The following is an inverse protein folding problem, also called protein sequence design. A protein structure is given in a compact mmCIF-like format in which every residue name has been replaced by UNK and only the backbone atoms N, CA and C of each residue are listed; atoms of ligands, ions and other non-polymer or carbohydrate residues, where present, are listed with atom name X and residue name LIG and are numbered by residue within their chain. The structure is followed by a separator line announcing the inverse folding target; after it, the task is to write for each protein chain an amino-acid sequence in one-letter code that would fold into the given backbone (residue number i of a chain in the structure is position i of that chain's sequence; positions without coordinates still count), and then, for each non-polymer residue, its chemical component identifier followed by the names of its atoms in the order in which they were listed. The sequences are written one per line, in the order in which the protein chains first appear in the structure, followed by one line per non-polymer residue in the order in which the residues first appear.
data_IF_147232679026
#
_entry.id   IF_147232679026
#
_cell.length_a   1.000
_cell.length_b   1.000
_cell.length_c   1.000
_cell.angle_alpha   90.00
_cell.angle_beta   90.00
_cell.angle_gamma   90.00
#
_symmetry.space_group_name_H-M   'P 1'
#
loop_
_entity.id
_entity.type
_entity.pdbx_description
1 polymer ?
#
# COMPACT_ATOMS: atom_id res chain seq x y z
N UNK A 1 2.01 9.61 -19.25
CA UNK A 1 1.85 10.35 -18.59
C UNK A 1 1.88 10.56 -16.93
N UNK A 2 2.26 11.62 -16.22
CA UNK A 2 2.24 11.16 -14.93
C UNK A 2 0.91 11.44 -14.50
N UNK A 3 0.28 10.33 -13.22
CA UNK A 3 -0.88 10.52 -12.76
C UNK A 3 -1.09 12.47 -12.44
N UNK A 4 -2.66 12.81 -12.91
CA UNK A 4 -3.11 14.10 -12.37
C UNK A 4 -3.14 14.44 -11.09
N UNK A 5 -2.49 15.01 -10.83
CA UNK A 5 -2.61 16.21 -8.97
C UNK A 5 -3.65 16.51 -9.00
N UNK A 6 -4.90 16.47 -8.54
CA UNK A 6 -5.86 17.59 -7.83
C UNK A 6 -5.03 18.17 -7.09
N UNK A 7 -5.71 19.50 -6.46
CA UNK A 7 -5.29 20.20 -5.24
C UNK A 7 -6.20 20.79 -4.44
N UNK A 8 -7.50 20.12 -4.88
CA UNK A 8 -8.74 20.59 -3.75
C UNK A 8 -8.59 19.24 -2.93
N UNK A 9 -7.85 19.22 -1.87
CA UNK A 9 -7.49 18.59 -1.07
C UNK A 9 -8.73 18.29 0.22
N UNK A 10 -9.73 19.56 0.22
CA UNK A 10 -10.50 19.13 1.17
C UNK A 10 -12.44 18.50 0.21
N UNK A 11 -12.58 18.72 -1.24
CA UNK A 11 -13.09 17.65 -2.37
C UNK A 11 -12.83 16.13 -2.17
N UNK A 12 -11.01 16.62 -1.99
CA UNK A 12 -10.79 15.00 -2.37
C UNK A 12 -10.99 14.10 -0.95
N UNK A 13 -10.49 15.13 0.17
CA UNK A 13 -10.55 14.57 1.58
C UNK A 13 -12.30 13.93 1.93
N UNK A 14 -13.39 14.62 1.51
CA UNK A 14 -14.52 14.43 1.28
C UNK A 14 -15.10 13.28 0.71
N UNK A 15 -14.68 13.44 -0.59
CA UNK A 15 -14.83 11.75 -1.25
C UNK A 15 -14.07 10.45 -0.92
N UNK A 16 -12.70 10.76 0.00
CA UNK A 16 -12.44 9.60 0.26
C UNK A 16 -13.03 9.30 1.84
N UNK A 17 -13.61 10.37 2.45
CA UNK A 17 -14.43 9.82 3.75
C UNK A 17 -15.91 9.10 3.17
N UNK A 18 -16.72 10.19 2.35
CA UNK A 18 -17.55 9.56 2.08
C UNK A 18 -17.75 8.83 0.96
N UNK A 19 -16.48 7.78 0.41
CA UNK A 19 -16.40 6.58 0.00
C UNK A 19 -17.30 5.34 0.38
N UNK A 20 -18.31 4.80 0.13
CA UNK A 20 -18.96 3.34 -0.06
C UNK A 20 -19.00 2.97 -1.12
N UNK A 21 -18.82 1.18 -1.07
CA UNK A 21 -18.95 0.70 -2.27
C UNK A 21 -21.03 0.28 -2.56
N UNK A 22 -21.06 -0.13 -3.63
CA UNK A 22 -22.72 -0.33 -4.09
C UNK A 22 -23.23 -1.86 -2.69
N UNK A 23 -22.41 -2.05 -2.67
CA UNK A 23 -22.98 -3.23 -1.18
C UNK A 23 -22.66 -2.72 -0.02
N UNK A 24 -24.03 -2.75 0.14
CA UNK A 24 -24.25 -2.27 1.70
C UNK A 24 -22.94 -3.61 2.85
N UNK A 25 -22.42 -2.52 3.83
CA UNK A 25 -21.67 -3.93 4.50
C UNK A 25 -20.64 -4.39 3.71
N UNK A 26 -20.19 -3.91 2.75
CA UNK A 26 -18.98 -4.56 2.23
C UNK A 26 -17.64 -3.13 2.29
N UNK A 27 -16.63 -3.69 2.41
CA UNK A 27 -15.42 -2.85 2.79
C UNK A 27 -14.91 -3.22 2.04
N UNK A 28 -14.13 -2.00 0.88
CA UNK A 28 -12.85 -2.23 0.75
C UNK A 28 -11.61 -2.82 0.93
N UNK A 29 -10.39 -3.20 0.77
CA UNK A 29 -9.26 -3.92 1.24
C UNK A 29 -8.23 -4.04 0.18
N UNK A 30 -7.53 -2.93 1.04
CA UNK A 30 -6.22 -2.64 0.50
C UNK A 30 -4.88 -3.20 0.79
N UNK A 31 -4.58 -3.93 0.19
CA UNK A 31 -2.77 -4.80 1.24
C UNK A 31 -1.86 -3.96 0.23
N UNK A 32 -0.96 -3.92 1.19
CA UNK A 32 0.23 -2.88 1.17
C UNK A 32 1.19 -4.65 1.37
N UNK A 33 2.30 -4.71 0.20
CA UNK A 33 3.55 -5.61 0.29
C UNK A 33 4.72 -4.33 0.12
N UNK A 34 5.70 -5.00 0.12
CA UNK A 34 6.85 -4.68 -0.60
C UNK A 34 8.11 -4.76 0.87
N UNK A 35 9.52 -4.44 0.36
CA UNK A 35 10.64 -4.37 0.98
C UNK A 35 10.60 -4.59 2.33
N UNK A 36 11.32 -4.91 3.17
CA UNK A 36 11.29 -3.85 4.62
C UNK A 36 11.76 -2.72 4.70
N UNK A 37 11.24 -2.10 4.92
CA UNK A 37 11.75 -0.39 5.34
C UNK A 37 11.64 0.76 4.08
N UNK A 38 10.85 0.04 3.57
CA UNK A 38 10.12 0.75 2.21
C UNK A 38 8.86 1.41 2.64
N UNK A 39 8.67 1.78 3.84
CA UNK A 39 7.44 3.01 4.51
C UNK A 39 6.10 2.14 4.26
N UNK A 40 5.93 1.25 4.20
CA UNK A 40 4.97 0.74 4.33
C UNK A 40 3.47 1.04 5.66
N UNK A 41 4.13 0.93 6.95
CA UNK A 41 3.70 1.01 7.96
C UNK A 41 3.33 2.97 8.25
N UNK A 42 4.17 3.19 7.83
CA UNK A 42 4.42 5.24 7.55
C UNK A 42 3.18 5.51 6.57
N UNK A 43 3.04 4.59 5.84
CA UNK A 43 2.01 5.21 4.72
C UNK A 43 0.75 5.25 5.39
N UNK A 44 0.57 3.64 6.24
CA UNK A 44 -1.06 3.45 6.73
C UNK A 44 -1.42 4.64 7.82
N UNK A 45 -0.04 5.59 8.30
CA UNK A 45 -0.07 6.26 9.78
C UNK A 45 -0.28 7.51 8.99
N UNK A 46 0.36 7.85 8.44
CA UNK A 46 -0.05 9.07 7.08
C UNK A 46 -1.69 8.93 6.29
N UNK A 47 -1.85 8.15 5.69
CA UNK A 47 -3.13 7.98 5.37
C UNK A 47 -4.56 8.05 7.06
N UNK A 48 -3.89 7.68 8.06
CA UNK A 48 -4.76 7.66 8.95
C UNK A 48 -4.87 9.03 9.57
N UNK A 49 -3.68 9.84 9.01
CA UNK A 49 -3.61 11.15 9.97
C UNK A 49 -3.98 12.41 8.84
N UNK A 50 -3.88 11.91 7.38
CA UNK A 50 -4.88 12.98 6.53
C UNK A 50 -5.86 12.81 7.17
N UNK A 51 -6.99 11.65 7.24
CA UNK A 51 -8.31 11.50 7.19
C UNK A 51 -8.46 12.06 8.74
N UNK A 52 -8.54 11.46 9.82
CA UNK A 52 -7.87 12.41 11.16
C UNK A 52 -8.35 14.18 11.03
N UNK A 53 -7.20 14.83 10.52
CA UNK A 53 -6.50 15.85 10.28
C UNK A 53 -5.30 15.96 11.49
N UNK A 54 -4.63 15.17 11.98
CA UNK A 54 -3.56 15.31 13.04
C UNK A 54 -2.54 14.00 12.51
N UNK A 55 -1.26 14.43 12.99
CA UNK A 55 -0.66 13.21 13.26
C UNK A 55 -1.05 11.51 13.57
N UNK A 56 -0.53 10.71 13.26
CA UNK A 56 -1.14 9.06 13.35
C UNK A 56 -0.18 8.60 13.52
N UNK A 57 0.44 7.43 14.49
CA UNK A 57 1.41 7.08 15.08
C UNK A 57 1.21 5.22 15.82
N UNK A 58 -0.28 4.59 15.11
CA UNK A 58 -1.20 3.48 15.41
C UNK A 58 -0.33 2.53 14.95
N UNK A 59 -0.05 3.05 13.69
CA UNK A 59 1.14 1.27 13.21
C UNK A 59 2.58 1.50 13.58
N UNK A 60 3.17 0.59 13.77
CA UNK A 60 4.83 0.44 14.33
C UNK A 60 5.83 0.39 13.15
N UNK A 61 6.12 1.85 12.68
CA UNK A 61 6.98 1.88 11.57
C UNK A 61 8.20 2.02 12.32
N UNK A 62 9.46 1.40 11.37
CA UNK A 62 10.81 1.29 11.78
C UNK A 62 11.76 2.14 11.25
N UNK A 63 12.65 2.62 12.11
CA UNK A 63 13.94 2.90 11.30
C UNK A 63 15.13 2.12 11.29
N UNK A 64 14.82 1.00 11.90
CA UNK A 64 15.90 0.34 12.22
C UNK A 64 15.85 -1.22 10.99
N UNK A 65 17.17 -1.77 10.40
CA UNK A 65 16.98 -2.87 9.11
C UNK A 65 16.48 -4.14 9.93
N UNK A 66 15.78 -3.88 10.51
CA UNK A 66 15.03 -5.45 11.04
C UNK A 66 13.36 -5.36 10.80
N UNK A 67 12.70 -5.98 10.74
CA UNK A 67 11.28 -6.13 10.51
C UNK A 67 10.46 -5.99 11.84
N UNK A 68 9.90 -4.86 11.72
CA UNK A 68 9.04 -4.96 13.36
C UNK A 68 7.74 -5.31 13.15
N UNK A 69 7.45 -5.24 11.82
CA UNK A 69 5.97 -6.03 11.41
C UNK A 69 6.32 -7.11 10.89
N UNK A 70 5.84 -8.12 11.93
CA UNK A 70 5.99 -9.56 11.65
C UNK A 70 4.64 -10.26 11.51
N UNK A 71 3.43 -9.34 11.56
CA UNK A 71 1.96 -9.84 12.09
C UNK A 71 1.37 -9.13 10.62
N UNK A 72 0.20 -9.96 9.97
CA UNK A 72 -0.55 -9.09 9.11
C UNK A 72 -1.58 -8.88 10.05
N UNK A 73 -1.81 -7.30 9.72
CA UNK A 73 -2.26 -6.14 10.51
C UNK A 73 -3.62 -5.81 9.53
N UNK A 74 -4.91 -5.45 9.68
CA UNK A 74 -6.10 -4.47 8.93
C UNK A 74 -6.06 -3.75 10.24
N UNK A 75 -6.02 -2.04 9.64
CA UNK A 75 -6.11 -0.58 10.37
C UNK A 75 -7.26 -0.45 9.85
N UNK A 76 -8.20 -0.46 10.20
CA UNK A 76 -9.47 0.68 10.05
C UNK A 76 -9.20 1.33 10.16
N UNK A 77 -9.36 2.92 9.54
CA UNK A 77 -9.65 4.46 8.97
C UNK A 77 -10.62 5.02 10.06
N UNK A 78 -11.00 5.09 10.86
CA UNK A 78 -11.45 6.27 11.80
C UNK A 78 -11.49 7.75 11.21
N UNK A 79 -12.71 7.65 11.02
CA UNK A 79 -12.87 9.36 10.74
C UNK A 79 -13.19 10.49 11.64
N UNK A 80 -12.63 11.97 11.04
CA UNK A 80 -12.46 12.85 12.03
C UNK A 80 -13.71 13.04 12.70
N UNK A 81 -14.28 13.76 13.84
CA UNK A 81 -15.13 13.88 14.67
C UNK A 81 -16.10 12.73 15.13
N UNK A 82 -16.36 12.08 14.20
CA UNK A 82 -17.33 10.64 14.07
C UNK A 82 -16.82 9.40 14.79
N UNK A 83 -18.05 8.67 15.42
CA UNK A 83 -17.94 7.36 15.77
C UNK A 83 -18.03 6.53 14.70
N UNK A 84 -17.68 6.59 13.32
CA UNK A 84 -17.60 5.69 12.35
C UNK A 84 -15.80 5.76 11.55
N UNK A 85 -16.18 4.21 10.89
CA UNK A 85 -14.92 4.40 10.03
C UNK A 85 -15.39 4.37 8.45
N UNK A 86 -14.58 4.81 8.11
CA UNK A 86 -14.24 5.05 5.98
C UNK A 86 -14.33 3.07 6.11
N UNK A 87 -15.31 3.23 4.73
CA UNK A 87 -15.66 1.87 4.41
C UNK A 87 -14.31 1.45 3.57
N UNK A 88 -13.22 1.53 4.02
CA UNK A 88 -12.14 0.66 3.62
C UNK A 88 -11.25 0.47 4.33
N UNK A 89 -9.69 -0.74 4.51
CA UNK A 89 -8.93 -0.86 5.04
C UNK A 89 -7.89 -0.91 4.75
N UNK A 90 -6.66 -0.44 5.44
CA UNK A 90 -5.67 -0.86 4.87
C UNK A 90 -4.99 -2.30 5.41
N UNK A 91 -4.80 -3.53 4.79
CA UNK A 91 -3.86 -3.99 5.56
C UNK A 91 -2.00 -4.65 5.09
N UNK A 92 -1.60 -4.33 6.65
CA UNK A 92 -0.09 -4.42 6.39
C UNK A 92 0.59 -5.63 6.37
N UNK A 93 1.58 -5.99 5.60
CA UNK A 93 1.87 -7.26 5.75
C UNK A 93 3.78 -7.16 6.20
N UNK A 94 4.16 -7.91 6.50
CA UNK A 94 5.82 -8.64 6.93
C UNK A 94 6.72 -7.76 5.62
N UNK A 95 7.57 -7.04 5.90
CA UNK A 95 8.11 -7.03 4.82
C UNK A 95 8.91 -7.90 4.16
N UNK A 96 9.02 -7.64 2.64
CA UNK A 96 9.76 -8.47 2.11
C UNK A 96 11.18 -8.81 2.20
N UNK A 97 12.09 -9.88 2.49
CA UNK A 97 13.51 -10.28 2.70
C UNK A 97 14.06 -10.42 1.64
N UNK A 98 14.90 -9.23 0.52
CA UNK A 98 15.11 -10.12 -0.76
C UNK A 98 16.48 -10.54 -1.09
N UNK A 99 17.22 -9.65 0.29
CA UNK A 99 18.69 -9.64 0.04
C UNK A 99 19.98 -10.74 1.19
N UNK A 100 18.85 -11.74 1.64
CA UNK A 100 19.44 -13.02 2.42
C UNK A 100 18.89 -14.27 2.33
N UNK A 101 20.69 -15.13 1.97
CA UNK A 101 20.09 -16.72 2.20
C UNK A 101 19.33 -17.09 3.45
N UNK A 102 18.91 -16.01 4.51
CA UNK A 102 18.36 -16.31 5.76
C UNK A 102 16.84 -16.61 5.32
N UNK A 103 15.98 -17.44 6.32
CA UNK A 103 15.20 -18.03 7.16
C UNK A 103 14.41 -17.11 7.30
N UNK A 104 13.99 -15.89 6.63
CA UNK A 104 12.77 -14.88 7.04
C UNK A 104 12.22 -14.16 5.35
N UNK A 105 12.00 -15.58 4.72
CA UNK A 105 11.06 -14.81 3.52
C UNK A 105 9.51 -15.19 3.67
N UNK A 106 8.64 -14.10 3.57
CA UNK A 106 7.25 -14.27 3.41
C UNK A 106 7.04 -14.96 1.65
N UNK A 107 6.60 -16.27 1.64
CA UNK A 107 6.22 -16.68 0.45
C UNK A 107 5.54 -15.81 -0.15
N UNK A 108 5.23 -15.53 -1.01
CA UNK A 108 4.57 -15.08 -2.42
C UNK A 108 3.23 -16.10 -2.25
N UNK A 109 3.29 -17.20 -2.13
CA UNK A 109 1.99 -17.83 -1.77
C UNK A 109 1.52 -17.66 -0.78
N UNK A 110 2.04 -17.29 0.56
CA UNK A 110 1.15 -16.47 1.71
C UNK A 110 0.56 -14.98 1.29
N UNK A 111 0.86 -14.43 0.87
CA UNK A 111 0.37 -13.17 -0.04
C UNK A 111 -0.92 -13.73 -0.94
N UNK A 112 -0.70 -14.72 -1.66
CA UNK A 112 -1.42 -14.99 -3.02
C UNK A 112 -2.78 -15.27 -1.82
N UNK A 113 -2.74 -15.71 -0.25
CA UNK A 113 -3.41 -16.50 0.42
C UNK A 113 -4.36 -15.52 1.07
N UNK A 114 -3.15 -13.95 1.87
CA UNK A 114 -3.78 -13.06 1.74
C UNK A 114 -4.71 -12.06 0.80
N UNK A 115 -4.41 -12.47 -0.19
CA UNK A 115 -5.20 -11.80 -1.65
C UNK A 115 -6.23 -12.61 -1.63
N UNK A 116 -6.59 -13.91 -1.70
CA UNK A 116 -7.47 -14.64 -1.21
C UNK A 116 -8.61 -14.67 0.04
N UNK A 117 -8.23 -13.76 0.86
CA UNK A 117 -8.72 -13.77 2.51
C UNK A 117 -8.96 -15.10 2.92
N UNK A 118 -8.00 -15.81 2.92
CA UNK A 118 -7.61 -17.13 3.55
C UNK A 118 -6.68 -17.07 4.77
N UNK A 119 -6.39 -16.03 5.05
CA UNK A 119 -5.35 -15.08 6.41
C UNK A 119 -5.94 -14.20 6.99
N UNK A 120 -6.50 -15.35 8.47
CA UNK A 120 -7.14 -13.66 9.16
C UNK A 120 -6.22 -12.65 9.82
N UNK A 121 -6.61 -11.59 10.54
CA UNK A 121 -6.12 -10.57 11.15
C UNK A 121 -5.23 -11.42 12.01
N UNK A 122 -3.94 -10.99 12.75
CA UNK A 122 -3.21 -11.00 13.97
C UNK A 122 -2.17 -12.37 13.20
N UNK A 123 -2.35 -12.69 11.65
CA UNK A 123 -1.23 -13.97 11.67
C UNK A 123 0.00 -13.19 11.18
N UNK A 124 0.90 -14.22 12.44
CA UNK A 124 2.64 -13.70 12.45
C UNK A 124 2.99 -14.72 11.30
N UNK A 125 3.76 -14.18 10.11
CA UNK A 125 4.26 -14.97 8.91
C UNK A 125 5.30 -15.53 9.27
N UNK A 126 5.26 -17.05 8.92
CA UNK A 126 6.45 -18.00 9.13
C UNK A 126 7.12 -18.07 7.80
N UNK A 127 8.52 -17.51 7.73
CA UNK A 127 9.54 -17.32 6.91
C UNK A 127 9.97 -18.94 6.18
N UNK A 128 9.71 -19.87 7.06
CA UNK A 128 10.21 -21.64 7.25
C UNK A 128 8.86 -22.23 5.90
N UNK A 129 7.69 -21.90 6.70
CA UNK A 129 6.43 -22.45 5.89
C UNK A 129 5.42 -21.52 5.75
N UNK A 130 4.32 -21.95 4.74
CA UNK A 130 3.13 -21.46 4.60
C UNK A 130 2.42 -21.77 5.60
N UNK A 131 1.19 -21.03 5.67
CA UNK A 131 -0.31 -21.16 6.61
C UNK A 131 -0.30 -22.70 6.10
N UNK A 132 -0.60 -23.26 6.93
CA UNK A 132 -1.58 -24.70 7.42
C UNK A 132 -2.87 -24.18 7.34
N UNK A 133 -3.92 -25.70 6.84
CA UNK A 133 -5.33 -25.10 7.00
C UNK A 133 -5.72 -25.51 8.16
N UNK A 134 -4.87 -26.16 9.36
CA UNK A 134 -5.19 -26.60 10.54
C UNK A 134 -4.85 -25.42 11.17
N UNK A 135 -4.09 -23.65 10.70
CA UNK A 135 -3.63 -23.33 11.29
C UNK A 135 -4.87 -21.96 12.28
N UNK A 136 -4.95 -21.74 13.22
CA UNK A 136 -6.44 -21.02 13.72
C UNK A 136 -6.56 -19.65 12.85
N UNK A 137 -5.47 -19.02 12.63
CA UNK A 137 -5.46 -17.97 11.49
C UNK A 137 -5.92 -18.25 10.09
N UNK A 138 -5.96 -19.32 9.78
CA UNK A 138 -6.41 -19.47 8.54
C UNK A 138 -8.18 -20.04 8.39
N UNK A 139 -7.98 -19.30 6.94
CA UNK A 139 -10.15 -19.01 6.70
C UNK A 139 -10.02 -19.89 5.82
N UNK A 140 -11.03 -20.93 5.93
CA UNK A 140 -11.58 -22.15 5.32
C UNK A 140 -12.57 -21.39 4.12
N UNK A 141 -12.79 -20.48 4.73
CA UNK A 141 -14.49 -19.77 4.40
C UNK A 141 -14.58 -18.63 3.62
N UNK A 142 -13.64 -18.20 2.71
CA UNK A 142 -13.42 -16.18 2.56
C UNK A 142 -14.63 -16.04 2.17
N UNK A 143 -15.36 -14.56 3.06
CA UNK A 143 -16.73 -13.84 2.16
C UNK A 143 -15.99 -12.76 1.74
N UNK A 144 -16.57 -12.22 0.87
CA UNK A 144 -16.23 -10.83 0.07
C UNK A 144 -15.13 -10.08 0.95
N UNK A 145 -16.17 -9.91 1.97
CA UNK A 145 -15.24 -8.81 2.60
C UNK A 145 -14.01 -9.73 3.41
N UNK A 146 -13.74 -10.69 3.13
CA UNK A 146 -12.15 -10.87 3.58
C UNK A 146 -11.11 -10.81 2.27
N UNK A 147 -11.98 -10.80 1.21
CA UNK A 147 -10.68 -10.85 -0.18
C UNK A 147 -9.79 -9.53 -0.04
N UNK A 148 -8.79 -9.34 -1.19
CA UNK A 148 -8.42 -7.94 -1.22
C UNK A 148 -8.79 -7.76 -2.74
N UNK A 149 -9.22 -5.95 -2.71
CA UNK A 149 -9.35 -5.60 -3.90
C UNK A 149 -8.56 -5.01 -4.71
N UNK A 150 -7.46 -4.11 -3.58
CA UNK A 150 -6.60 -3.16 -4.29
C UNK A 150 -5.06 -4.24 -4.03
N UNK A 151 -4.39 -4.29 -4.75
CA UNK A 151 -2.93 -4.68 -4.44
C UNK A 151 -1.47 -3.13 -4.21
N UNK A 152 -1.38 -3.15 -3.32
CA UNK A 152 -0.19 -1.74 -3.26
C UNK A 152 0.97 -2.11 -2.95
N UNK A 153 2.05 -2.30 -3.78
CA UNK A 153 3.23 -2.23 -3.64
C UNK A 153 3.98 -0.52 -3.45
N UNK A 154 4.92 -1.16 -1.85
CA UNK A 154 5.42 0.12 -1.71
C UNK A 154 6.66 0.05 -1.57
N UNK A 155 7.40 1.37 -2.31
CA UNK A 155 8.77 1.22 -2.27
C UNK A 155 9.54 2.45 -2.12
N UNK A 156 10.77 2.30 -1.88
CA UNK A 156 11.60 3.14 -1.20
C UNK A 156 12.11 3.89 -2.49
N UNK A 157 11.82 5.06 -2.93
CA UNK A 157 12.22 5.94 -3.96
C UNK A 157 13.54 6.33 -4.27
N UNK A 158 14.43 6.10 -2.71
CA UNK A 158 15.41 6.49 -2.78
C UNK A 158 16.39 5.02 -3.07
N UNK A 159 15.88 3.77 -2.80
CA UNK A 159 16.56 2.59 -2.70
C UNK A 159 16.44 1.73 -4.23
N UNK A 160 15.54 2.03 -4.93
CA UNK A 160 15.14 1.43 -6.34
C UNK A 160 16.34 0.93 -7.10
N UNK A 161 17.67 1.26 -7.19
CA UNK A 161 18.55 0.91 -7.73
C UNK A 161 19.69 -0.09 -7.52
N UNK A 162 18.96 -0.20 -5.47
CA UNK A 162 19.63 -1.68 -4.81
C UNK A 162 18.92 -2.37 -5.08
N UNK A 163 17.59 -2.57 -5.50
CA UNK A 163 16.97 -3.84 -5.58
C UNK A 163 17.70 -4.94 -6.22
N UNK A 164 17.68 -6.30 -5.66
CA UNK A 164 18.54 -7.48 -6.15
C UNK A 164 17.55 -7.96 -7.19
N UNK A 165 18.08 -8.66 -8.49
CA UNK A 165 17.58 -9.38 -9.17
C UNK A 165 16.26 -10.19 -8.39
N UNK A 166 16.66 -10.64 -7.61
CA UNK A 166 15.68 -11.48 -6.82
C UNK A 166 14.45 -10.75 -6.08
N UNK A 167 14.49 -9.51 -5.80
CA UNK A 167 13.38 -8.85 -5.19
C UNK A 167 12.65 -8.01 -6.17
N UNK A 168 13.22 -7.90 -7.45
CA UNK A 168 12.37 -7.24 -8.66
C UNK A 168 11.73 -9.03 -9.25
N UNK A 169 12.44 -9.75 -9.41
CA UNK A 169 11.78 -11.48 -9.81
C UNK A 169 10.35 -11.64 -8.83
N UNK A 170 10.73 -11.48 -7.24
CA UNK A 170 9.60 -11.55 -6.06
C UNK A 170 8.03 -10.62 -5.77
N UNK A 171 8.58 -9.63 -6.61
CA UNK A 171 7.81 -8.16 -7.05
C UNK A 171 6.68 -8.93 -8.22
N UNK A 172 7.07 -9.11 -9.22
CA UNK A 172 6.60 -9.85 -10.19
C UNK A 172 6.12 -10.99 -10.48
N UNK A 173 6.16 -12.17 -9.51
CA UNK A 173 5.37 -12.91 -8.72
C UNK A 173 4.39 -13.00 -8.46
N UNK A 174 4.37 -11.89 -6.92
CA UNK A 174 3.42 -11.30 -6.18
C UNK A 174 2.33 -10.48 -7.33
N UNK A 175 2.77 -9.99 -8.24
CA UNK A 175 2.00 -9.38 -9.25
C UNK A 175 1.38 -9.81 -10.02
N UNK A 176 1.58 -10.99 -10.81
CA UNK A 176 1.53 -11.90 -11.16
C UNK A 176 0.06 -12.92 -10.52
N UNK A 177 0.64 -12.77 -9.50
CA UNK A 177 -0.69 -13.75 -8.37
C UNK A 177 -1.81 -12.78 -8.68
N UNK A 178 -1.63 -11.54 -8.71
CA UNK A 178 -2.69 -10.30 -8.24
C UNK A 178 -3.67 -10.56 -9.59
N UNK A 179 -3.09 -10.62 -10.49
CA UNK A 179 -3.62 -9.95 -11.81
C UNK A 179 -4.41 -11.55 -12.39
N UNK A 180 -3.85 -12.60 -12.04
CA UNK A 180 -4.61 -14.02 -11.99
C UNK A 180 -5.75 -13.71 -11.21
N UNK A 181 -5.79 -13.31 -9.98
CA UNK A 181 -6.73 -13.31 -9.12
C UNK A 181 -7.58 -11.61 -9.86
N UNK A 182 -7.89 -11.19 -11.01
CA UNK A 182 -8.10 -9.85 -10.94
C UNK A 182 -8.01 -8.28 -10.38
N UNK A 183 -6.92 -8.43 -9.66
CA UNK A 183 -7.07 -7.87 -8.82
C UNK A 183 -5.94 -6.47 -8.81
N UNK A 184 -6.54 -5.08 -9.25
CA UNK A 184 -5.34 -4.60 -9.83
C UNK A 184 -4.12 -3.85 -8.75
N UNK A 185 -2.95 -3.84 -9.32
CA UNK A 185 -2.40 -3.49 -8.74
C UNK A 185 -1.85 -1.78 -8.97
N UNK A 186 -1.11 -1.30 -7.82
CA UNK A 186 -0.53 -0.25 -7.47
C UNK A 186 0.78 -0.32 -7.22
N UNK A 187 2.11 0.84 -7.39
CA UNK A 187 3.20 1.31 -6.73
C UNK A 187 2.90 2.57 -6.08
N UNK A 188 3.44 2.57 -4.70
CA UNK A 188 3.71 3.98 -3.76
C UNK A 188 5.31 3.66 -3.87
N UNK A 189 5.66 5.23 -4.44
CA UNK A 189 6.87 5.44 -4.14
C UNK A 189 6.95 6.44 -3.19
N UNK A 190 8.03 5.80 -2.00
CA UNK A 190 7.77 6.57 -0.41
C UNK A 190 9.16 7.00 -0.70
N UNK A 191 9.72 8.51 0.65
CA UNK A 191 10.62 8.89 0.45
C UNK A 191 11.44 9.69 -0.64
N UNK A 192 10.60 10.01 -1.77
CA UNK A 192 10.72 10.55 -2.55
C UNK A 192 11.90 11.87 -2.41
N UNK A 193 11.53 12.48 -1.06
CA UNK A 193 12.33 13.77 -0.55
C UNK A 193 13.65 13.54 -0.39
N UNK A 194 14.17 12.43 -0.64
CA UNK A 194 15.80 11.70 -0.32
C UNK A 194 15.96 11.10 -2.09
N UNK A 195 15.70 11.62 -2.75
CA UNK A 195 15.73 11.21 -4.44
C UNK A 195 16.53 12.38 -4.65
N UNK A 196 15.98 13.51 -4.29
CA UNK A 196 16.92 14.82 -5.20
C UNK A 196 16.58 16.17 -4.12
N UNK A 197 17.68 17.34 -4.35
CA UNK A 197 17.28 18.21 -3.27
C UNK A 197 16.22 19.34 -3.73
N UNK A 198 15.76 18.86 -4.84
CA UNK A 198 14.86 19.79 -5.94
C UNK A 198 13.39 19.77 -4.75
N UNK A 199 13.11 18.18 -4.98
CA UNK A 199 11.76 17.71 -4.62
C UNK A 199 12.29 17.74 -2.86
N UNK A 200 13.06 17.56 -1.99
CA UNK A 200 13.44 17.82 -0.34
C UNK A 200 12.74 19.24 -0.31
N UNK A 201 13.12 20.34 -0.90
CA UNK A 201 13.33 21.65 -0.72
C UNK A 201 11.41 22.26 -0.77
N UNK A 202 11.13 21.14 -2.15
CA UNK A 202 9.80 21.84 -2.35
C UNK A 202 8.95 20.80 -3.17
N UNK A 203 8.13 19.78 -2.43
CA UNK A 203 7.43 18.99 -3.00
C UNK A 203 6.84 19.61 -4.42
N UNK A 204 6.12 20.44 -4.65
CA UNK A 204 5.55 20.79 -5.68
C UNK A 204 6.65 20.25 -6.64
N UNK A 205 7.54 20.09 -6.77
CA UNK A 205 8.62 19.86 -7.75
C UNK A 205 8.05 18.27 -8.12
N UNK A 206 7.98 17.19 -7.72
CA UNK A 206 7.68 15.77 -7.34
C UNK A 206 7.41 15.37 -9.01
N UNK A 207 6.34 15.77 -9.47
CA UNK A 207 6.06 15.68 -10.99
C UNK A 207 6.76 16.23 -11.93
N UNK A 208 7.41 17.26 -11.56
CA UNK A 208 8.29 17.88 -12.78
C UNK A 208 10.04 17.39 -12.53
N UNK A 209 10.15 16.88 -11.88
CA UNK A 209 11.41 16.22 -11.62
C UNK A 209 11.79 15.14 -12.65
N UNK A 210 12.57 15.33 -13.21
CA UNK A 210 13.22 14.26 -14.44
C UNK A 210 13.73 12.61 -14.15
N UNK A 211 14.47 12.75 -12.27
CA UNK A 211 15.18 11.94 -12.01
C UNK A 211 13.90 11.09 -11.15
N UNK A 212 13.57 11.22 -11.10
CA UNK A 212 12.35 10.41 -10.13
C UNK A 212 11.11 9.91 -11.29
N UNK A 213 11.07 10.77 -12.50
CA UNK A 213 10.69 9.74 -13.28
C UNK A 213 11.05 9.28 -14.25
N UNK A 214 12.52 8.73 -14.17
CA UNK A 214 13.03 8.13 -14.52
C UNK A 214 13.04 6.64 -13.99
N UNK A 215 13.75 7.04 -12.57
CA UNK A 215 13.23 5.95 -11.56
C UNK A 215 11.99 5.26 -11.30
N UNK A 216 10.91 6.19 -11.92
CA UNK A 216 9.77 5.42 -11.46
C UNK A 216 9.36 4.80 -13.24
N UNK A 217 10.16 4.76 -14.41
CA UNK A 217 9.63 4.33 -15.58
C UNK A 217 10.69 3.09 -15.62
N UNK A 218 12.07 3.16 -14.99
CA UNK A 218 12.93 2.07 -14.89
C UNK A 218 12.21 0.91 -14.18
N UNK A 219 11.79 1.27 -12.97
CA UNK A 219 10.83 0.23 -12.08
C UNK A 219 9.79 -0.30 -13.05
N UNK A 220 8.85 0.66 -13.29
CA UNK A 220 7.60 -0.01 -14.43
C UNK A 220 8.04 -0.83 -15.62
N UNK A 221 9.36 -0.73 -16.19
CA UNK A 221 9.59 -1.68 -16.94
C UNK A 221 10.00 -2.70 -16.42
N UNK A 222 11.13 -2.67 -15.32
CA UNK A 222 11.34 -4.15 -14.41
C UNK A 222 10.37 -5.07 -13.43
N UNK A 223 9.08 -4.19 -13.01
CA UNK A 223 8.39 -5.01 -12.25
C UNK A 223 7.19 -5.26 -13.05
N UNK A 224 6.61 -4.27 -14.13
CA UNK A 224 6.16 -4.78 -15.10
C UNK A 224 4.53 -4.09 -14.25
N UNK A 225 4.51 -2.67 -13.81
CA UNK A 225 3.50 -2.21 -12.71
C UNK A 225 3.69 -0.60 -14.25
N UNK A 226 2.12 -0.30 -14.51
CA UNK A 226 2.21 0.42 -15.92
C UNK A 226 2.42 2.05 -14.74
N UNK A 227 3.56 3.39 -15.62
CA UNK A 227 3.59 3.91 -14.87
C UNK A 227 2.35 5.03 -14.62
N UNK A 228 1.46 4.97 -15.18
CA UNK A 228 -0.03 5.83 -14.64
C UNK A 228 -0.08 4.76 -13.30
N UNK A 229 0.05 3.90 -13.05
CA UNK A 229 -0.65 2.95 -11.36
C UNK A 229 0.64 3.52 -10.89
N UNK A 230 2.09 4.52 -10.75
CA UNK A 230 2.71 4.38 -9.90
C UNK A 230 2.65 5.54 -9.58
N UNK A 231 2.46 6.55 -7.77
CA UNK A 231 2.41 7.31 -7.06
C UNK A 231 3.40 7.65 -6.53
N UNK A 232 3.71 8.90 -6.61
CA UNK A 232 5.05 9.04 -5.37
C UNK A 232 3.90 9.83 -4.35
N UNK A 233 4.87 9.54 -3.37
CA UNK A 233 3.73 10.92 -1.46
C UNK A 233 5.72 10.38 -1.12
N UNK A 234 5.41 11.19 0.11
CA UNK A 234 5.88 11.58 1.76
C UNK A 234 5.22 11.47 2.75
N UNK A 235 5.84 10.15 3.42
CA UNK A 235 5.26 10.10 4.53
C UNK A 235 5.42 10.61 5.33
N UNK A 236 4.29 11.31 6.43
CA UNK A 236 4.58 11.71 7.82
C UNK A 236 5.64 11.38 8.62
N UNK A 237 7.12 11.10 9.23
CA UNK A 237 7.54 10.54 10.05
C UNK A 237 8.33 11.13 10.93
N UNK A 238 8.89 12.33 11.20
CA UNK A 238 9.53 13.56 12.15
C UNK A 238 8.58 14.54 12.34
N UNK A 239 7.49 15.05 11.55
CA UNK A 239 6.66 15.99 11.08
C UNK A 239 5.88 16.42 12.62
N UNK A 240 6.04 17.54 13.09
CA UNK A 240 5.09 17.70 14.16
C UNK A 240 3.99 18.56 13.49
N UNK A 241 4.22 19.09 12.28
CA UNK A 241 3.11 19.91 11.58
C UNK A 241 3.01 19.30 10.63
N UNK A 242 1.83 19.46 9.75
CA UNK A 242 0.62 18.98 9.03
C UNK A 242 1.09 19.92 7.77
N UNK A 243 1.79 19.07 6.46
CA UNK A 243 2.15 19.74 5.69
C UNK A 243 1.35 19.64 4.26
N UNK A 244 1.09 20.25 3.77
CA UNK A 244 -0.34 20.93 2.74
C UNK A 244 0.11 20.15 1.39
N UNK A 245 1.32 19.98 1.18
CA UNK A 245 1.42 19.31 -0.03
C UNK A 245 2.12 17.62 0.26
N UNK A 246 2.68 17.68 1.23
CA UNK A 246 3.03 16.00 1.50
C UNK A 246 1.00 15.61 1.73
N UNK A 247 0.12 16.29 2.20
CA UNK A 247 -1.23 15.94 2.47
C UNK A 247 -1.71 15.68 1.06
N UNK A 248 -1.52 16.77 -0.20
CA UNK A 248 -2.08 16.56 -1.21
C UNK A 248 -1.30 15.31 -1.93
N UNK A 249 0.27 14.69 -1.94
CA UNK A 249 0.20 13.79 -2.33
C UNK A 249 0.00 12.50 -2.25
N UNK A 250 -0.38 12.36 -0.57
CA UNK A 250 -1.36 11.27 0.09
C UNK A 250 -2.45 10.89 0.09
N UNK A 251 -2.95 11.92 -0.49
CA UNK A 251 -4.93 11.86 -0.71
C UNK A 251 -5.03 11.32 -1.95
N UNK A 252 -4.03 12.13 -3.04
CA UNK A 252 -4.22 11.89 -4.35
C UNK A 252 -4.11 10.63 -4.99
N UNK A 253 -3.32 9.92 -3.91
CA UNK A 253 -2.77 8.40 -4.44
C UNK A 253 -3.76 7.62 -3.57
N UNK A 254 -4.10 7.65 -2.62
CA UNK A 254 -5.74 7.46 -1.45
C UNK A 254 -7.17 7.19 -2.45
N UNK A 255 -7.01 8.17 -3.26
CA UNK A 255 -8.22 8.68 -4.03
C UNK A 255 -8.13 7.68 -5.30
N UNK A 256 -6.93 7.40 -5.58
CA UNK A 256 -6.75 6.60 -7.19
C UNK A 256 -6.83 5.07 -6.55
N UNK A 257 -6.21 4.97 -5.38
CA UNK A 257 -6.19 3.46 -4.99
C UNK A 257 -7.73 3.12 -4.75
N UNK A 258 -8.72 3.84 -3.92
CA UNK A 258 -9.76 3.98 -3.79
C UNK A 258 -10.56 3.43 -5.09
N UNK A 259 -10.31 4.27 -6.39
CA UNK A 259 -11.29 4.26 -7.53
C UNK A 259 -11.25 2.70 -7.96
N UNK A 260 -9.78 2.79 -7.97
CA UNK A 260 -8.97 1.00 -9.03
C UNK A 260 -9.79 0.19 -8.05
N UNK A 261 -10.00 0.21 -6.65
CA UNK A 261 -10.51 -0.78 -5.69
C UNK A 261 -11.88 -1.30 -5.95
N UNK A 262 -12.70 -0.04 -6.18
CA UNK A 262 -14.09 0.08 -6.13
C UNK A 262 -14.52 -0.56 -7.83
N UNK A 263 -13.71 -0.23 -8.65
CA UNK A 263 -13.80 -0.90 -10.49
C UNK A 263 -13.93 -2.56 -9.99
N UNK A 264 -12.65 -2.99 -8.69
CA UNK A 264 -12.56 -4.32 -8.62
C UNK A 264 -13.88 -4.99 -8.14
N UNK A 265 -14.60 -4.39 -6.78
CA UNK A 265 -15.36 -4.59 -6.54
C UNK A 265 -16.55 -4.80 -7.53
N UNK A 266 -17.04 -3.70 -8.27
CA UNK A 266 -18.03 -3.41 -9.30
C UNK A 266 -18.30 -4.94 -10.24
N UNK A 267 -16.94 -5.34 -10.60
CA UNK A 267 -16.33 -6.03 -11.98
C UNK A 267 -16.74 -7.30 -11.29
N UNK A 268 -16.41 -8.21 -9.98
CA UNK A 268 -16.49 -8.93 -9.21
C UNK A 268 -18.11 -9.18 -9.23
N UNK A 269 -19.00 -8.01 -8.79
CA UNK A 269 -20.75 -8.28 -8.40
C UNK A 269 -21.65 -8.80 -9.63
N UNK A 270 -21.03 -8.37 -10.76
CA UNK A 270 -21.47 -8.80 -11.95
C UNK A 270 -21.39 -9.83 -12.73
N UNK A 271 -20.36 -11.12 -11.74
CA UNK A 271 -20.46 -12.04 -12.25
C UNK A 271 -20.52 -13.28 -11.35
N UNK A 272 -21.58 -12.54 -10.46
CA UNK A 272 -22.14 -13.47 -9.49
C UNK A 272 -23.70 -14.00 -9.48
#
# INVERSE_FOLDING_TARGET
MFPFLSRDNQRDLQHVKDYKPQTDGQLLRILLHGQIAAGKSSFINSVQGVIKGRVSKDAGAANSGSSHTKRYKTYRIRKDGQNTFCSFGLNDTMGLECNSNRRRKVSVKDIKRVMKGRVRDGYTFNPESKILKEDRYYNAAPTANDKVHVLVCVVDASRVHLMSPKAIETLQDIREEASDLDIPQVAIFTKIDLICPEIKKDLRNVYRSKILKEKMEEFSAEVGIPIDCIFAVKNYHEENDFNSETYTLILSALKHIITFGDDCINMGSNRG
#
